data_IF_792683544270
#
_entry.id   IF_792683544270
#
_cell.length_a   1.000
_cell.length_b   1.000
_cell.length_c   1.000
_cell.angle_alpha   90.00
_cell.angle_beta   90.00
_cell.angle_gamma   90.00
#
_symmetry.space_group_name_H-M   'P 1'
#
loop_
_entity.id
_entity.type
_entity.pdbx_description
1 polymer ?
#
# COMPACT_ATOMS: atom_id res chain seq x y z
N UNK A 1 31.50 -9.19 13.01
CA UNK A 1 30.53 -8.85 12.44
C UNK A 1 29.20 -9.64 12.79
N UNK A 2 28.47 -9.53 12.82
CA UNK A 2 27.14 -10.25 13.04
C UNK A 2 26.81 -11.25 12.00
N UNK A 3 26.57 -12.81 12.21
CA UNK A 3 26.49 -13.54 10.47
C UNK A 3 25.35 -13.18 9.98
N UNK A 4 25.22 -13.34 8.46
CA UNK A 4 24.05 -12.37 8.08
C UNK A 4 22.78 -13.60 6.95
N UNK A 5 22.00 -13.90 7.10
CA UNK A 5 21.58 -14.33 6.58
C UNK A 5 21.08 -13.54 5.31
N UNK A 6 21.48 -14.29 3.89
CA UNK A 6 21.33 -13.09 2.27
C UNK A 6 20.01 -14.07 1.92
N UNK A 7 19.08 -13.31 1.34
CA UNK A 7 17.88 -14.23 0.76
C UNK A 7 17.50 -13.59 -0.83
N UNK A 8 17.82 -14.44 -1.55
CA UNK A 8 17.98 -14.61 -2.89
C UNK A 8 16.54 -15.04 -3.84
N UNK A 9 15.49 -14.15 -4.18
CA UNK A 9 14.22 -14.93 -4.56
C UNK A 9 14.62 -14.61 -6.22
N UNK A 10 14.21 -15.61 -7.10
CA UNK A 10 14.90 -16.59 -8.19
C UNK A 10 13.39 -16.47 -9.13
N UNK A 11 13.56 -16.34 -10.21
CA UNK A 11 12.74 -16.66 -11.44
C UNK A 11 13.39 -16.91 -13.07
N UNK A 12 14.06 -17.82 -13.28
CA UNK A 12 14.46 -17.70 -14.94
C UNK A 12 15.91 -16.72 -14.65
N UNK A 13 17.14 -16.69 -13.77
CA UNK A 13 17.73 -16.35 -13.19
C UNK A 13 19.49 -16.95 -13.30
N UNK A 14 19.06 -17.90 -13.80
CA UNK A 14 20.26 -19.22 -14.31
C UNK A 14 21.34 -18.57 -14.62
N UNK A 15 21.51 -17.49 -15.20
CA UNK A 15 22.54 -16.86 -16.09
C UNK A 15 23.31 -15.83 -15.08
N UNK A 16 21.88 -14.85 -14.21
CA UNK A 16 23.04 -14.19 -13.28
C UNK A 16 23.54 -14.72 -11.57
N UNK A 17 22.94 -15.89 -11.76
CA UNK A 17 23.29 -16.78 -10.62
C UNK A 17 25.31 -16.21 -10.14
N UNK A 18 25.51 -17.05 -11.12
CA UNK A 18 27.45 -17.24 -10.98
C UNK A 18 28.07 -16.20 -10.25
N UNK A 19 27.71 -15.16 -11.27
CA UNK A 19 28.27 -13.50 -10.86
C UNK A 19 27.77 -13.08 -9.37
N UNK A 20 26.78 -13.29 -8.73
CA UNK A 20 26.12 -13.34 -7.52
C UNK A 20 26.92 -13.54 -6.16
N UNK A 21 26.60 -14.99 -6.80
CA UNK A 21 27.42 -16.00 -5.56
C UNK A 21 28.67 -16.01 -5.86
N UNK A 22 29.58 -15.11 -6.56
CA UNK A 22 31.26 -15.18 -6.88
C UNK A 22 31.72 -13.66 -6.08
N UNK A 23 30.74 -12.77 -6.15
CA UNK A 23 30.00 -11.05 -5.29
C UNK A 23 29.94 -11.79 -3.80
N UNK A 24 29.06 -12.89 -3.38
CA UNK A 24 29.09 -13.36 -2.45
C UNK A 24 29.90 -14.27 -1.41
N UNK A 25 31.00 -14.90 -2.20
CA UNK A 25 31.73 -15.51 -1.81
C UNK A 25 33.02 -14.70 -1.22
N UNK A 26 32.97 -13.74 -1.96
CA UNK A 26 34.47 -12.33 -1.99
C UNK A 26 33.76 -11.84 -0.62
N UNK A 27 32.56 -11.69 -0.29
CA UNK A 27 32.30 -11.19 1.19
C UNK A 27 32.76 -12.30 2.42
N UNK A 28 32.08 -13.54 2.07
CA UNK A 28 32.51 -14.16 2.69
C UNK A 28 34.52 -14.46 2.97
N UNK A 29 34.73 -14.84 2.30
CA UNK A 29 36.23 -14.35 2.05
C UNK A 29 37.07 -13.44 2.99
N UNK A 30 36.19 -12.10 3.03
CA UNK A 30 36.72 -11.26 3.79
C UNK A 30 35.96 -11.29 5.40
N UNK A 31 35.38 -12.10 5.81
CA UNK A 31 35.44 -12.64 7.01
C UNK A 31 34.30 -12.60 7.44
N UNK A 32 32.96 -12.25 6.73
CA UNK A 32 31.55 -12.74 7.07
C UNK A 32 31.10 -13.64 6.86
N UNK A 33 30.19 -14.48 8.00
CA UNK A 33 29.26 -15.22 8.33
C UNK A 33 29.01 -15.28 7.28
N UNK A 34 28.14 -16.11 6.32
CA UNK A 34 26.72 -16.30 5.33
C UNK A 34 26.05 -17.27 5.36
N UNK A 35 24.77 -16.95 5.29
CA UNK A 35 23.90 -18.28 5.38
C UNK A 35 23.14 -18.09 3.76
N UNK A 36 23.15 -18.37 2.66
CA UNK A 36 22.45 -17.76 1.44
C UNK A 36 21.47 -18.60 1.01
N UNK A 37 20.47 -18.29 0.96
CA UNK A 37 18.99 -18.61 0.75
C UNK A 37 18.20 -18.10 -0.44
N UNK A 38 18.69 -19.00 -1.51
CA UNK A 38 18.24 -18.84 -2.97
C UNK A 38 16.32 -19.57 -3.17
N UNK A 39 15.81 -18.85 -3.37
CA UNK A 39 14.17 -18.84 -3.11
C UNK A 39 13.79 -18.94 -4.77
N UNK A 40 13.56 -20.63 -5.23
CA UNK A 40 13.33 -20.41 -6.70
C UNK A 40 12.12 -20.68 -7.08
N UNK A 41 11.39 -19.76 -8.10
CA UNK A 41 9.90 -20.20 -8.18
C UNK A 41 9.69 -20.98 -9.60
N UNK A 42 10.32 -22.32 -8.72
CA UNK A 42 10.26 -23.57 -10.12
C UNK A 42 10.69 -22.74 -11.52
N UNK A 43 12.01 -22.49 -11.50
CA UNK A 43 12.17 -21.47 -12.71
C UNK A 43 13.07 -22.48 -14.33
N UNK A 44 13.25 -23.81 -13.95
CA UNK A 44 13.09 -24.62 -14.90
C UNK A 44 14.20 -24.83 -16.24
N UNK A 45 15.45 -23.89 -15.60
CA UNK A 45 16.33 -22.99 -16.54
C UNK A 45 17.88 -23.43 -16.08
N UNK A 46 17.97 -24.10 -15.56
CA UNK A 46 19.29 -24.71 -14.61
C UNK A 46 19.76 -24.34 -13.54
N UNK A 47 18.95 -23.19 -12.83
CA UNK A 47 18.82 -23.00 -11.19
C UNK A 47 19.29 -23.99 -10.33
N UNK A 48 18.61 -25.04 -10.45
CA UNK A 48 19.02 -26.28 -9.39
C UNK A 48 20.30 -26.69 -9.60
N UNK A 49 20.34 -27.11 -10.98
CA UNK A 49 21.68 -28.11 -11.27
C UNK A 49 23.03 -26.64 -11.08
N UNK A 50 23.01 -25.95 -11.48
CA UNK A 50 23.68 -24.72 -10.99
C UNK A 50 24.34 -24.67 -9.33
N UNK A 51 23.50 -24.72 -8.77
CA UNK A 51 23.23 -24.87 -7.19
C UNK A 51 24.56 -26.01 -6.49
N UNK A 52 23.54 -27.02 -7.21
CA UNK A 52 24.16 -28.27 -6.68
C UNK A 52 25.47 -28.43 -7.28
N UNK A 53 26.19 -28.37 -8.59
CA UNK A 53 27.31 -28.23 -9.14
C UNK A 53 28.24 -27.24 -8.20
N UNK A 54 28.10 -26.39 -7.32
CA UNK A 54 28.45 -25.38 -6.91
C UNK A 54 29.48 -25.96 -5.99
N UNK A 55 28.11 -26.82 -4.52
CA UNK A 55 28.42 -27.23 -3.58
C UNK A 55 28.84 -26.94 -2.62
N UNK A 56 28.55 -25.35 -2.52
CA UNK A 56 29.22 -24.46 -1.38
C UNK A 56 28.19 -24.94 -0.21
N UNK A 57 28.26 -25.50 1.19
CA UNK A 57 27.74 -25.52 2.27
C UNK A 57 26.96 -24.23 2.71
N UNK A 58 27.16 -23.03 2.35
CA UNK A 58 26.70 -21.91 2.87
C UNK A 58 25.65 -21.28 1.78
N UNK A 59 25.10 -22.17 0.96
CA UNK A 59 24.21 -21.71 0.07
C UNK A 59 23.32 -22.44 -0.29
N UNK A 60 21.76 -22.44 -0.02
CA UNK A 60 20.86 -23.40 0.17
C UNK A 60 19.98 -22.84 -1.01
N UNK A 61 19.03 -23.83 -1.49
CA UNK A 61 17.65 -23.88 -2.52
C UNK A 61 16.64 -24.44 -2.36
N UNK A 62 16.22 -23.44 -2.05
CA UNK A 62 14.21 -24.02 -2.24
C UNK A 62 13.56 -23.29 -3.24
N UNK A 63 13.29 -24.68 -3.59
CA UNK A 63 12.19 -24.34 -4.73
C UNK A 63 10.42 -24.43 -4.71
N UNK A 64 9.97 -24.05 -4.89
CA UNK A 64 8.66 -23.76 -4.72
C UNK A 64 7.39 -24.01 -5.81
N UNK A 65 7.11 -24.89 -5.71
CA UNK A 65 6.82 -25.51 -6.66
C UNK A 65 4.61 -24.85 -7.30
N UNK A 66 4.25 -25.03 -6.02
CA UNK A 66 2.73 -24.56 -5.80
C UNK A 66 2.76 -23.30 -5.64
N UNK A 67 4.05 -22.45 -5.46
CA UNK A 67 3.06 -20.88 -5.34
C UNK A 67 4.20 -19.99 -6.40
N UNK A 68 3.80 -19.06 -6.17
CA UNK A 68 4.81 -17.90 -6.91
C UNK A 68 4.38 -16.35 -6.77
N UNK A 69 5.55 -15.60 -7.07
CA UNK A 69 6.13 -14.17 -6.74
C UNK A 69 6.95 -13.59 -5.71
N UNK A 70 7.53 -12.90 -6.27
CA UNK A 70 8.46 -12.21 -5.77
C UNK A 70 8.33 -12.15 -4.29
N UNK A 71 7.78 -11.31 -3.97
CA UNK A 71 6.92 -11.13 -2.32
C UNK A 71 6.97 -12.49 -1.46
N UNK A 72 6.14 -13.14 -1.97
CA UNK A 72 5.85 -14.54 -1.17
C UNK A 72 7.32 -15.00 -1.32
N UNK A 73 8.18 -15.49 -2.09
CA UNK A 73 9.62 -15.82 -1.99
C UNK A 73 10.57 -15.25 -1.17
N UNK A 74 10.32 -13.58 -1.08
CA UNK A 74 10.85 -13.23 -0.25
C UNK A 74 10.76 -13.61 1.49
N UNK A 75 9.27 -14.01 1.84
CA UNK A 75 8.59 -14.23 2.86
C UNK A 75 9.05 -15.55 3.42
N UNK A 76 9.14 -16.70 2.32
CA UNK A 76 9.63 -17.81 3.07
C UNK A 76 11.30 -17.81 3.13
N UNK A 77 12.25 -17.21 2.45
CA UNK A 77 13.61 -16.97 2.69
C UNK A 77 13.66 -16.33 4.03
N UNK A 78 12.57 -15.24 4.74
CA UNK A 78 12.80 -14.98 5.85
C UNK A 78 12.48 -15.75 6.46
N UNK A 79 11.55 -16.34 6.81
CA UNK A 79 10.91 -17.49 7.67
C UNK A 79 12.05 -18.72 7.55
N UNK A 80 13.02 -19.06 6.62
CA UNK A 80 14.01 -19.82 6.68
C UNK A 80 15.11 -19.53 7.45
N UNK A 81 15.52 -18.34 7.08
CA UNK A 81 16.99 -17.51 7.55
C UNK A 81 17.45 -18.23 8.80
N UNK A 82 18.58 -18.66 8.90
CA UNK A 82 19.43 -18.78 9.86
C UNK A 82 19.54 -17.70 11.07
N UNK A 83 20.15 -16.85 10.54
CA UNK A 83 20.90 -15.71 11.11
C UNK A 83 19.49 -14.65 11.59
N UNK A 84 20.16 -13.65 12.89
CA UNK A 84 19.50 -12.69 12.99
C UNK A 84 19.38 -11.05 12.03
N UNK A 85 20.90 -11.33 11.32
CA UNK A 85 20.54 -9.78 9.95
C UNK A 85 20.22 -10.74 9.04
N UNK A 86 19.33 -10.16 8.29
CA UNK A 86 18.43 -11.04 6.96
C UNK A 86 18.68 -9.35 6.20
N UNK A 87 18.90 -9.85 5.49
CA UNK A 87 18.86 -9.11 4.02
C UNK A 87 18.77 -9.59 2.51
N UNK A 88 17.79 -9.41 2.00
CA UNK A 88 16.77 -9.14 0.63
C UNK A 88 17.73 -8.62 -0.47
N UNK A 89 17.96 -9.40 -1.62
CA UNK A 89 18.58 -9.07 -2.70
C UNK A 89 18.03 -9.53 -3.96
N UNK A 90 18.18 -9.10 -5.53
CA UNK A 90 17.84 -9.52 -6.21
C UNK A 90 18.97 -10.59 -6.86
N UNK A 91 18.24 -11.49 -7.60
CA UNK A 91 19.14 -12.42 -8.43
C UNK A 91 19.87 -11.56 -9.60
N UNK A 92 19.33 -10.62 -10.17
CA UNK A 92 19.74 -10.58 -11.63
C UNK A 92 21.43 -9.50 -11.80
N UNK A 93 21.59 -9.30 -10.66
CA UNK A 93 23.33 -8.86 -10.60
C UNK A 93 22.99 -7.24 -10.47
N UNK A 94 21.60 -6.45 -10.29
CA UNK A 94 21.50 -5.33 -9.92
C UNK A 94 22.01 -4.23 -8.76
N UNK A 95 22.07 -5.32 -7.79
CA UNK A 95 22.40 -4.51 -6.54
C UNK A 95 23.47 -5.27 -6.61
N UNK A 96 24.68 -4.60 -5.88
CA UNK A 96 26.09 -4.94 -5.61
C UNK A 96 25.73 -5.43 -4.33
N UNK A 97 26.50 -6.39 -3.90
CA UNK A 97 26.98 -7.54 -2.96
C UNK A 97 27.68 -6.49 -1.59
N UNK A 98 28.77 -6.01 -2.11
CA UNK A 98 29.69 -4.96 -1.62
C UNK A 98 29.26 -4.16 -0.51
N UNK A 99 27.88 -3.89 -0.32
CA UNK A 99 27.00 -2.67 0.31
C UNK A 99 26.32 -3.55 1.44
N UNK A 100 26.64 -5.19 1.43
CA UNK A 100 25.68 -5.79 2.69
C UNK A 100 26.84 -5.21 3.75
N UNK A 101 27.74 -5.46 4.08
CA UNK A 101 28.34 -5.37 5.23
C UNK A 101 27.93 -3.55 5.40
N UNK A 102 27.86 -2.97 5.09
CA UNK A 102 27.07 -1.56 5.22
C UNK A 102 26.14 -1.52 5.49
N UNK A 103 25.17 -1.95 5.13
CA UNK A 103 24.00 -2.47 6.05
C UNK A 103 23.23 -3.26 7.01
N UNK A 104 24.48 -4.24 7.25
CA UNK A 104 25.14 -4.72 8.03
C UNK A 104 25.11 -3.78 9.59
N UNK A 105 25.76 -3.21 9.80
CA UNK A 105 26.92 -1.87 10.59
C UNK A 105 25.76 -1.00 10.62
N UNK A 106 24.81 -0.83 9.75
CA UNK A 106 23.61 0.38 10.07
C UNK A 106 22.88 0.00 11.14
N UNK A 107 22.76 -1.60 10.79
CA UNK A 107 21.61 -2.14 11.47
C UNK A 107 22.18 -2.38 13.17
N UNK A 108 23.83 -2.45 13.22
CA UNK A 108 24.42 -3.05 14.19
C UNK A 108 24.38 -0.75 15.05
N UNK A 109 24.15 -0.07 14.15
CA UNK A 109 23.99 0.97 15.01
C UNK A 109 22.75 1.62 15.47
N UNK A 110 21.78 0.33 14.93
CA UNK A 110 20.24 0.69 15.81
C UNK A 110 19.28 1.15 14.71
N UNK A 111 19.77 0.94 13.45
CA UNK A 111 18.56 1.23 12.14
C UNK A 111 17.46 -0.21 12.29
N UNK A 112 16.03 0.13 12.29
CA UNK A 112 15.19 -1.04 12.36
C UNK A 112 15.01 -1.48 11.09
N UNK A 113 15.72 -0.68 9.96
CA UNK A 113 15.45 -1.12 8.26
C UNK A 113 16.62 -0.68 7.68
N UNK A 114 16.84 -1.02 6.93
CA UNK A 114 18.34 -0.71 5.77
C UNK A 114 17.72 -0.86 4.29
N UNK A 115 17.96 0.32 4.11
CA UNK A 115 17.54 0.27 2.01
C UNK A 115 18.61 0.70 1.41
N UNK A 116 19.18 -0.57 0.10
CA UNK A 116 20.21 0.10 -0.92
C UNK A 116 19.63 1.30 -1.60
N UNK A 117 20.13 2.71 -1.69
CA UNK A 117 19.06 3.69 -2.51
C UNK A 117 20.23 3.95 -3.34
N UNK A 118 19.40 4.66 -4.62
CA UNK A 118 19.66 4.90 -5.90
C UNK A 118 19.97 6.73 -5.90
N UNK A 119 19.22 7.21 -4.61
CA UNK A 119 18.47 8.82 -4.74
C UNK A 119 19.43 9.38 -3.66
N UNK A 120 20.01 8.68 -2.83
CA UNK A 120 20.87 9.77 -1.39
C UNK A 120 22.73 9.86 -1.87
N UNK A 121 22.91 10.86 -1.58
CA UNK A 121 24.74 11.08 -2.04
C UNK A 121 25.49 9.67 -1.79
N UNK A 122 26.24 9.51 -3.19
CA UNK A 122 26.90 8.54 -3.39
C UNK A 122 25.92 7.52 -3.83
N UNK A 123 24.60 7.55 -4.10
CA UNK A 123 23.81 6.30 -5.09
C UNK A 123 23.70 6.75 -6.27
N UNK A 124 23.95 5.59 -7.40
CA UNK A 124 23.92 5.89 -8.54
C UNK A 124 23.16 5.10 -9.03
N UNK A 125 22.55 5.26 -10.43
CA UNK A 125 22.17 4.21 -11.77
C UNK A 125 22.99 3.96 -12.87
N UNK A 126 23.35 3.21 -13.65
CA UNK A 126 23.82 2.75 -14.33
C UNK A 126 22.73 4.00 -15.62
N UNK A 127 23.71 4.35 -16.76
CA UNK A 127 23.47 4.77 -18.03
C UNK A 127 22.88 4.39 -18.44
N UNK A 128 21.34 5.34 -19.32
CA UNK A 128 19.90 4.58 -19.34
C UNK A 128 18.83 4.71 -19.34
N UNK A 129 18.79 5.11 -17.86
CA UNK A 129 17.18 5.13 -17.49
C UNK A 129 16.49 6.01 -18.47
N UNK A 130 15.50 5.77 -18.72
CA UNK A 130 14.62 6.38 -19.92
C UNK A 130 13.46 7.15 -19.04
N UNK A 131 12.79 8.36 -19.43
CA UNK A 131 12.60 9.27 -19.08
C UNK A 131 11.12 8.94 -18.39
N UNK A 132 10.67 8.22 -18.56
CA UNK A 132 9.13 6.91 -18.16
C UNK A 132 9.28 6.52 -17.04
N UNK A 133 10.55 5.58 -17.21
CA UNK A 133 10.74 4.82 -16.01
C UNK A 133 11.59 5.93 -14.51
N UNK A 134 12.05 6.78 -14.42
CA UNK A 134 12.35 7.79 -13.74
C UNK A 134 10.72 8.58 -13.37
N UNK A 135 9.97 9.24 -14.13
CA UNK A 135 8.95 9.72 -13.89
C UNK A 135 7.96 8.33 -12.52
N UNK A 136 7.58 7.23 -13.74
CA UNK A 136 7.54 6.42 -12.97
C UNK A 136 7.60 5.97 -11.23
N UNK A 137 9.24 5.99 -11.12
CA UNK A 137 9.64 6.26 -9.64
C UNK A 137 9.28 7.27 -8.69
N UNK A 138 9.48 8.64 -9.26
CA UNK A 138 9.15 9.68 -8.94
C UNK A 138 7.80 9.69 -8.74
N UNK A 139 6.59 9.72 -9.11
CA UNK A 139 5.25 8.97 -8.51
C UNK A 139 5.03 8.21 -7.68
N UNK A 140 5.72 6.78 -7.62
CA UNK A 140 5.96 5.87 -6.72
C UNK A 140 6.19 5.87 -5.16
N UNK A 141 7.33 6.95 -5.29
CA UNK A 141 7.95 7.80 -4.16
C UNK A 141 6.66 8.91 -3.77
N UNK A 142 6.00 9.43 -4.68
CA UNK A 142 5.34 10.41 -3.95
C UNK A 142 3.64 9.73 -3.19
N UNK A 143 3.41 9.01 -3.71
CA UNK A 143 2.81 7.71 -3.16
C UNK A 143 3.08 7.21 -1.88
N UNK A 144 4.31 6.58 -1.86
CA UNK A 144 4.94 6.05 -0.17
C UNK A 144 5.35 7.38 0.52
N UNK A 145 5.16 8.39 0.66
CA UNK A 145 5.65 9.82 1.69
C UNK A 145 4.52 9.52 2.84
N UNK A 146 3.60 9.35 2.44
CA UNK A 146 2.29 9.17 3.97
C UNK A 146 3.12 8.08 4.73
N UNK A 147 4.11 6.77 4.23
CA UNK A 147 4.51 6.06 4.67
C UNK A 147 5.74 6.26 5.19
N UNK A 148 6.64 6.67 5.11
CA UNK A 148 7.90 6.79 4.67
C UNK A 148 8.99 7.79 4.27
N UNK A 149 10.05 8.62 4.98
CA UNK A 149 11.04 9.83 4.51
C UNK A 149 11.80 9.36 3.30
N UNK A 150 11.94 7.92 3.34
CA UNK A 150 12.85 7.03 2.43
C UNK A 150 12.76 7.70 1.12
N UNK A 151 14.25 7.90 0.34
CA UNK A 151 14.37 8.67 -1.40
C UNK A 151 13.95 7.67 -2.10
N UNK A 152 14.27 6.44 -1.76
CA UNK A 152 14.48 4.78 -2.73
C UNK A 152 13.26 3.74 -2.08
N UNK A 153 12.02 4.13 -1.47
CA UNK A 153 11.04 3.45 -1.38
C UNK A 153 11.12 2.10 -2.32
N UNK A 154 11.58 2.03 -3.47
CA UNK A 154 11.03 0.93 -4.37
C UNK A 154 11.86 -0.20 -4.54
N UNK A 155 12.94 0.19 -3.91
CA UNK A 155 14.23 -0.56 -3.88
C UNK A 155 13.77 -1.76 -3.39
N UNK A 156 14.30 -2.79 -3.63
CA UNK A 156 14.52 -4.27 -3.55
C UNK A 156 15.51 -5.02 -2.91
N UNK A 157 16.14 -4.06 -2.54
CA UNK A 157 17.46 -4.37 -1.54
C UNK A 157 17.36 -3.96 -0.29
N UNK A 158 16.99 -4.66 0.43
CA UNK A 158 16.44 -4.75 1.81
C UNK A 158 17.39 -5.47 3.09
N UNK A 159 17.80 -4.68 4.20
CA UNK A 159 18.11 -5.54 5.65
C UNK A 159 17.34 -5.18 6.38
N UNK A 160 16.78 -6.18 6.84
CA UNK A 160 16.11 -6.12 8.41
C UNK A 160 16.46 -7.12 9.63
N UNK A 161 16.41 -6.93 11.17
CA UNK A 161 16.68 -7.73 12.13
C UNK A 161 15.61 -8.72 12.17
N UNK A 162 15.42 -9.93 12.85
CA UNK A 162 14.68 -11.06 12.64
C UNK A 162 13.57 -10.51 13.82
N UNK A 163 14.27 -9.83 14.80
CA UNK A 163 13.43 -9.31 15.73
C UNK A 163 12.30 -8.21 15.23
N UNK A 164 12.67 -7.51 14.69
CA UNK A 164 12.13 -6.37 14.05
C UNK A 164 10.87 -6.92 12.83
N UNK A 165 11.86 -7.85 12.09
CA UNK A 165 10.49 -8.40 10.90
C UNK A 165 9.17 -9.47 11.90
N UNK A 166 9.53 -10.38 13.07
CA UNK A 166 8.86 -10.89 13.98
C UNK A 166 7.60 -9.93 13.95
N UNK A 167 7.95 -8.60 14.55
CA UNK A 167 7.10 -7.37 15.07
C UNK A 167 6.06 -7.29 13.80
N UNK A 168 6.25 -7.66 12.59
CA UNK A 168 5.46 -7.36 11.60
C UNK A 168 3.62 -8.16 11.90
N UNK A 169 2.77 -7.33 11.42
CA UNK A 169 1.49 -7.75 11.60
C UNK A 169 1.60 -8.62 10.33
N UNK A 170 0.33 -9.05 10.09
CA UNK A 170 0.07 -10.34 9.13
C UNK A 170 0.60 -9.84 8.02
N UNK A 171 1.43 -10.07 6.99
CA UNK A 171 1.98 -9.85 5.38
C UNK A 171 1.03 -10.16 4.36
N UNK A 172 0.50 -9.02 3.71
CA UNK A 172 -0.19 -9.57 2.17
C UNK A 172 0.25 -8.31 1.32
N UNK A 173 1.39 -8.56 0.54
CA UNK A 173 2.25 -8.56 -0.02
C UNK A 173 1.85 -8.53 -1.72
N UNK A 174 1.37 -7.14 -2.32
CA UNK A 174 0.98 -7.44 -3.35
C UNK A 174 2.00 -7.30 -4.68
N UNK A 175 2.43 -7.50 -5.72
CA UNK A 175 3.61 -7.35 -6.79
C UNK A 175 4.76 -7.50 -6.36
N UNK A 176 5.76 -6.63 -6.45
CA UNK A 176 7.61 -6.54 -5.87
C UNK A 176 7.52 -5.50 -5.07
N UNK A 177 6.75 -5.15 -4.09
CA UNK A 177 7.22 -4.01 -3.43
C UNK A 177 6.90 -4.56 -1.48
N UNK A 178 7.40 -5.48 -1.68
CA UNK A 178 7.73 -6.26 -0.12
C UNK A 178 8.68 -5.09 0.93
N UNK A 179 9.45 -4.42 0.47
CA UNK A 179 9.91 -3.31 1.73
C UNK A 179 9.12 -1.88 2.34
N UNK A 180 8.36 -1.49 1.12
CA UNK A 180 7.16 -0.27 1.79
C UNK A 180 6.47 -1.36 2.87
N UNK A 181 6.24 -2.38 2.75
CA UNK A 181 5.17 -3.05 3.44
C UNK A 181 5.93 -3.64 4.95
N UNK A 182 6.89 -4.03 4.91
CA UNK A 182 7.94 -4.58 5.70
C UNK A 182 8.17 -3.30 7.05
N UNK A 183 8.50 -1.70 5.74
CA UNK A 183 8.37 -0.62 6.72
C UNK A 183 7.20 -0.69 7.68
N UNK A 184 6.27 -0.36 6.73
CA UNK A 184 4.90 0.06 7.19
C UNK A 184 4.45 -0.91 8.65
N UNK A 185 4.51 -2.49 8.26
CA UNK A 185 3.42 -3.28 9.02
C UNK A 185 4.56 -3.91 9.97
N UNK A 186 6.16 -3.96 9.64
CA UNK A 186 7.00 -3.78 11.28
C UNK A 186 6.85 -2.47 12.00
N UNK A 187 6.62 -1.43 11.55
CA UNK A 187 6.43 -0.07 12.59
C UNK A 187 7.66 0.76 12.50
N UNK A 188 8.52 0.32 11.50
CA UNK A 188 10.12 0.75 11.38
C UNK A 188 10.12 2.17 11.23
N UNK A 189 10.53 2.90 12.43
CA UNK A 189 10.59 4.22 12.44
C UNK A 189 12.26 4.70 12.49
N UNK A 190 13.34 4.07 12.29
CA UNK A 190 14.45 4.52 12.14
C UNK A 190 15.45 3.60 10.72
N UNK A 191 14.56 4.09 9.69
CA UNK A 191 14.89 3.87 8.22
C UNK A 191 16.10 4.33 7.84
N UNK A 192 17.03 3.38 7.70
CA UNK A 192 18.70 3.67 6.95
C UNK A 192 18.55 3.65 5.42
N UNK A 193 19.52 4.72 4.90
CA UNK A 193 19.25 4.15 3.04
C UNK A 193 20.84 4.50 3.02
N UNK A 194 21.50 3.18 2.28
CA UNK A 194 23.22 2.93 2.06
C UNK A 194 22.95 3.05 0.62
N UNK A 195 23.99 3.85 0.40
CA UNK A 195 24.48 4.24 -1.08
C UNK A 195 24.41 3.31 -2.20
N UNK A 196 23.74 2.70 -3.49
CA UNK A 196 24.21 1.89 -3.92
C UNK A 196 24.15 2.23 -5.19
N UNK A 197 25.37 1.70 -6.19
CA UNK A 197 25.21 1.85 -7.27
C UNK A 197 24.42 0.68 -8.04
N UNK A 198 23.13 1.04 -8.55
CA UNK A 198 22.58 0.12 -9.25
C UNK A 198 22.72 -0.11 -10.79
N UNK A 199 23.11 -1.25 -11.09
CA UNK A 199 23.82 -1.60 -12.72
C UNK A 199 22.48 -2.31 -13.45
N UNK A 200 22.53 -2.12 -14.52
CA UNK A 200 21.77 -2.64 -15.46
C UNK A 200 21.36 -4.22 -15.26
N UNK A 201 20.32 -4.37 -15.25
CA UNK A 201 20.08 -5.98 -15.45
C UNK A 201 21.27 -6.40 -16.58
N UNK A 202 21.27 -7.68 -16.58
CA UNK A 202 22.41 -8.24 -17.45
C UNK A 202 21.68 -9.16 -18.59
N UNK A 203 20.01 -9.74 -17.98
CA UNK A 203 19.19 -10.45 -18.62
C UNK A 203 17.77 -9.73 -18.29
N UNK A 204 17.12 -10.22 -19.35
CA UNK A 204 15.64 -9.70 -18.64
C UNK A 204 15.00 -8.42 -19.30
N UNK A 205 13.47 -8.80 -19.77
CA UNK A 205 12.73 -6.96 -19.63
C UNK A 205 12.08 -6.80 -18.59
N UNK A 206 11.58 -5.28 -18.79
CA UNK A 206 10.85 -4.31 -18.14
C UNK A 206 9.69 -4.37 -17.32
N UNK A 207 9.36 -5.18 -16.10
CA UNK A 207 8.40 -5.41 -15.93
C UNK A 207 7.55 -4.50 -15.87
N UNK A 208 7.14 -3.14 -16.42
CA UNK A 208 6.97 -2.16 -16.44
C UNK A 208 4.96 -2.18 -17.15
N UNK A 209 4.35 -2.68 -16.44
CA UNK A 209 3.18 -2.33 -17.22
C UNK A 209 2.26 -1.84 -16.58
N UNK A 210 0.70 -1.64 -17.09
CA UNK A 210 -0.50 -0.98 -16.37
C UNK A 210 -0.55 -1.64 -15.36
N UNK A 211 -0.85 -3.38 -15.08
CA UNK A 211 -1.41 -4.44 -14.06
C UNK A 211 -0.56 -3.94 -12.83
N UNK A 212 1.23 -3.72 -13.29
CA UNK A 212 1.86 -3.38 -11.41
C UNK A 212 2.08 -2.25 -10.77
N UNK A 213 1.33 -0.73 -11.96
CA UNK A 213 0.93 0.34 -11.65
C UNK A 213 -0.30 0.06 -10.90
N UNK A 214 -1.23 -0.35 -11.46
CA UNK A 214 -2.88 -1.21 -10.64
C UNK A 214 -2.32 -1.58 -8.98
N UNK A 215 -1.96 -2.76 -9.37
CA UNK A 215 -1.55 -3.67 -8.00
C UNK A 215 -0.54 -2.67 -6.77
N UNK A 216 0.39 -1.49 -7.66
CA UNK A 216 1.27 -0.47 -6.50
C UNK A 216 -0.28 -0.09 -5.96
N UNK A 217 -1.09 0.56 -6.54
CA UNK A 217 -2.36 1.68 -6.37
C UNK A 217 -3.34 0.92 -5.18
N UNK A 218 -3.09 -0.51 -5.29
CA UNK A 218 -4.21 -1.61 -4.31
C UNK A 218 -3.38 -1.62 -3.06
N UNK A 219 -1.92 -1.51 -3.64
CA UNK A 219 -0.60 -2.35 -2.30
C UNK A 219 -1.06 -0.72 -1.47
N UNK A 220 -0.91 0.32 -1.60
CA UNK A 220 -0.89 1.74 -1.53
C UNK A 220 -1.98 1.94 -0.54
N UNK A 221 -3.77 1.88 -0.74
CA UNK A 221 -4.66 1.88 -0.36
C UNK A 221 -4.79 0.85 0.74
N UNK A 222 -4.29 -0.64 0.31
CA UNK A 222 -4.16 -1.77 1.57
C UNK A 222 -3.55 -0.90 2.80
N UNK A 223 -1.82 -0.36 3.06
CA UNK A 223 -1.26 -0.03 3.74
C UNK A 223 -1.91 1.42 4.40
N UNK A 224 -2.50 1.94 3.57
CA UNK A 224 -2.95 3.31 4.27
C UNK A 224 -4.09 2.73 5.04
N UNK A 225 -4.89 1.89 4.96
CA UNK A 225 -6.01 1.14 5.69
C UNK A 225 -5.27 0.60 6.83
N UNK A 226 -4.19 -0.35 6.93
CA UNK A 226 -3.61 -0.44 7.96
C UNK A 226 -2.87 0.44 9.03
N UNK A 227 -2.30 1.61 8.37
CA UNK A 227 -1.30 2.79 9.36
C UNK A 227 -2.32 3.63 9.86
N UNK A 228 -3.55 4.49 8.82
CA UNK A 228 -4.37 5.40 9.04
C UNK A 228 -6.08 4.78 9.03
N UNK A 229 -6.28 3.79 9.87
CA UNK A 229 -7.59 3.33 9.25
C UNK A 229 -8.89 4.27 9.43
N UNK A 230 -8.39 5.56 10.24
CA UNK A 230 -9.53 6.65 10.35
C UNK A 230 -9.77 7.28 9.20
N UNK A 231 -8.40 7.87 8.86
CA UNK A 231 -8.46 8.79 7.51
C UNK A 231 -9.21 8.33 6.21
N UNK A 232 -8.57 6.72 6.29
CA UNK A 232 -8.90 5.62 5.38
C UNK A 232 -10.13 5.21 4.80
N UNK A 233 -10.82 5.34 5.95
CA UNK A 233 -12.46 5.38 6.07
C UNK A 233 -13.15 7.01 5.58
N UNK A 234 -12.94 8.29 6.21
CA UNK A 234 -13.39 9.51 6.33
C UNK A 234 -12.87 10.03 4.73
N UNK A 235 -11.65 9.66 4.28
CA UNK A 235 -11.65 10.48 2.40
C UNK A 235 -12.94 9.71 1.90
N UNK A 236 -12.52 8.41 1.72
CA UNK A 236 -13.72 7.87 0.42
C UNK A 236 -15.45 8.27 0.77
N UNK A 237 -15.38 7.99 2.55
CA UNK A 237 -16.71 8.85 2.48
C UNK A 237 -17.18 10.18 2.09
N UNK A 238 -16.16 11.08 2.24
CA UNK A 238 -16.36 12.91 2.15
C UNK A 238 -16.53 12.50 0.65
N UNK A 239 -16.05 11.60 -0.23
CA UNK A 239 -15.64 11.59 -1.56
C UNK A 239 -17.24 11.25 -1.82
N UNK A 240 -17.72 10.08 -1.44
CA UNK A 240 -19.27 9.73 -1.79
C UNK A 240 -20.29 10.40 -1.68
N UNK A 241 -19.90 10.59 -0.09
CA UNK A 241 -21.08 12.46 -0.06
C UNK A 241 -21.02 13.29 -1.30
N UNK A 242 -19.94 13.85 -1.58
CA UNK A 242 -19.37 14.57 -2.72
C UNK A 242 -20.22 14.14 -3.80
N UNK A 243 -19.93 13.00 -4.60
CA UNK A 243 -20.49 12.08 -5.70
C UNK A 243 -22.20 12.01 -5.54
N UNK A 244 -22.83 12.25 -4.53
CA UNK A 244 -24.06 11.90 -4.24
C UNK A 244 -24.89 13.04 -4.35
N UNK A 245 -24.01 14.14 -3.68
CA UNK A 245 -24.85 16.02 -4.41
C UNK A 245 -24.93 15.71 -6.02
N UNK A 246 -23.44 15.18 -6.48
CA UNK A 246 -23.92 15.10 -8.14
C UNK A 246 -24.67 14.72 -8.58
N UNK A 247 -24.95 13.31 -8.28
CA UNK A 247 -26.32 12.27 -8.37
C UNK A 247 -27.58 12.67 -7.96
N UNK A 248 -27.49 13.79 -6.92
CA UNK A 248 -28.86 13.91 -6.68
C UNK A 248 -29.59 14.92 -7.68
N UNK A 249 -28.43 16.03 -8.29
CA UNK A 249 -28.81 17.46 -8.79
C UNK A 249 -28.96 16.51 -10.02
N UNK A 250 -28.50 15.46 -11.25
CA UNK A 250 -28.98 14.92 -12.18
C UNK A 250 -29.96 13.99 -12.18
N UNK A 251 -30.42 13.06 -10.65
CA UNK A 251 -31.64 12.67 -11.14
C UNK A 251 -33.00 13.93 -10.49
N UNK A 252 -32.71 14.89 -10.11
CA UNK A 252 -33.68 15.89 -9.74
C UNK A 252 -33.84 16.02 -11.34
N UNK A 253 -32.68 16.81 -11.77
CA UNK A 253 -33.28 17.30 -13.06
C UNK A 253 -33.64 16.52 -14.30
N UNK A 254 -33.81 15.12 -14.22
CA UNK A 254 -34.07 14.17 -14.87
C UNK A 254 -35.29 13.62 -14.42
N UNK A 255 -36.04 13.45 -13.42
CA UNK A 255 -37.05 13.40 -12.96
C UNK A 255 -38.06 14.66 -13.56
N UNK A 256 -37.46 16.39 -13.07
CA UNK A 256 -37.95 17.23 -13.81
C UNK A 256 -38.37 17.71 -15.25
N UNK A 257 -37.67 17.05 -15.88
CA UNK A 257 -38.16 16.56 -17.76
C UNK A 257 -38.45 15.57 -17.83
N UNK A 258 -38.73 14.36 -17.38
CA UNK A 258 -39.57 13.18 -18.07
C UNK A 258 -40.74 13.07 -17.07
N UNK A 259 -40.92 13.66 -15.67
CA UNK A 259 -42.25 13.48 -15.07
C UNK A 259 -43.24 15.24 -15.13
N UNK A 260 -42.17 16.29 -15.65
CA UNK A 260 -43.01 17.39 -15.57
C UNK A 260 -43.66 17.85 -13.90
N UNK A 261 -44.93 17.97 -14.62
CA UNK A 261 -45.72 18.85 -14.13
C UNK A 261 -47.02 17.63 -13.59
N UNK A 262 -46.64 16.34 -14.01
CA UNK A 262 -47.56 15.35 -14.17
C UNK A 262 -47.13 14.47 -12.91
N UNK A 263 -46.31 14.61 -11.61
CA UNK A 263 -45.78 14.18 -10.15
C UNK A 263 -45.35 15.40 -10.18
N UNK A 264 -46.17 15.35 -8.33
CA UNK A 264 -45.98 16.43 -7.66
C UNK A 264 -44.30 16.62 -7.17
N UNK A 265 -43.88 18.36 -7.11
CA UNK A 265 -42.55 18.01 -7.05
C UNK A 265 -41.74 17.30 -5.56
N UNK A 266 -42.33 17.24 -4.08
CA UNK A 266 -42.20 16.62 -3.69
C UNK A 266 -41.89 15.45 -3.68
N UNK A 267 -42.67 14.83 -4.57
CA UNK A 267 -42.44 12.97 -4.55
C UNK A 267 -41.07 12.80 -5.64
N UNK A 268 -40.69 13.81 -6.76
CA UNK A 268 -39.71 14.10 -7.44
C UNK A 268 -38.43 14.23 -6.37
N UNK A 269 -38.16 14.92 -5.85
CA UNK A 269 -37.35 15.20 -4.74
C UNK A 269 -37.60 13.58 -3.40
N UNK A 270 -38.18 13.40 -2.96
CA UNK A 270 -38.47 11.90 -2.22
C UNK A 270 -37.76 10.80 -2.75
N UNK A 271 -37.81 11.07 -4.29
CA UNK A 271 -37.67 9.71 -5.38
C UNK A 271 -35.81 10.18 -5.29
N UNK A 272 -35.46 10.80 -5.96
CA UNK A 272 -34.20 11.92 -5.96
C UNK A 272 -33.47 11.65 -4.68
N UNK A 273 -33.81 11.89 -3.59
CA UNK A 273 -33.21 11.55 -2.03
C UNK A 273 -33.33 10.13 -2.18
N UNK A 274 -33.99 9.35 -2.05
CA UNK A 274 -34.04 7.64 -2.02
C UNK A 274 -32.75 7.27 -2.60
N UNK A 275 -33.03 7.65 -3.81
CA UNK A 275 -31.77 6.73 -4.65
C UNK A 275 -30.34 7.55 -4.60
N UNK A 276 -30.50 8.60 -4.52
CA UNK A 276 -28.86 9.18 -4.05
C UNK A 276 -28.26 8.40 -2.38
N UNK A 277 -29.20 8.28 -1.45
CA UNK A 277 -29.05 7.67 -0.13
C UNK A 277 -28.30 5.88 -0.34
N UNK A 278 -29.01 5.64 -1.68
CA UNK A 278 -29.15 4.24 -1.92
C UNK A 278 -27.46 4.30 -2.73
N UNK A 279 -27.00 5.14 -3.58
CA UNK A 279 -25.75 5.07 -3.90
C UNK A 279 -24.81 5.48 -3.16
N UNK A 280 -24.93 6.29 -2.48
CA UNK A 280 -23.84 6.57 -0.90
C UNK A 280 -23.94 5.11 -0.16
N UNK A 281 -25.03 4.79 -0.07
CA UNK A 281 -24.55 4.02 0.85
C UNK A 281 -23.73 2.37 0.27
N UNK A 282 -24.16 2.51 -1.20
CA UNK A 282 -23.82 0.81 -1.88
C UNK A 282 -21.52 1.22 -1.97
N UNK A 283 -21.78 2.42 -2.29
CA UNK A 283 -20.44 2.98 -2.09
C UNK A 283 -19.44 2.94 -0.95
N UNK A 284 -20.00 3.71 -0.02
CA UNK A 284 -19.46 3.74 1.69
C UNK A 284 -19.21 2.38 2.44
N UNK A 285 -20.20 1.62 1.71
CA UNK A 285 -20.13 0.03 2.19
C UNK A 285 -18.76 -0.45 1.69
N UNK A 286 -18.41 -0.24 0.62
CA UNK A 286 -17.65 -0.95 -0.61
C UNK A 286 -16.15 -0.04 -0.23
N UNK A 287 -15.84 1.62 -0.09
CA UNK A 287 -14.97 2.29 -0.34
C UNK A 287 -14.45 2.56 0.92
N UNK A 288 -15.47 2.99 1.70
CA UNK A 288 -15.32 3.42 3.51
C UNK A 288 -15.29 2.91 4.81
N UNK A 289 -16.27 1.35 4.39
CA UNK A 289 -16.50 0.61 5.71
C UNK A 289 -16.05 -0.74 4.91
N UNK A 290 -14.90 -0.76 4.41
CA UNK A 290 -14.64 -2.27 3.85
C UNK A 290 -14.59 -3.43 4.83
N UNK A 291 -14.52 -2.55 6.20
CA UNK A 291 -14.70 -3.70 7.15
C UNK A 291 -15.51 -3.97 7.96
N UNK A 292 -16.57 -3.46 7.02
CA UNK A 292 -17.79 -3.87 7.75
C UNK A 292 -18.60 -5.43 8.50
N UNK A 293 -18.84 -5.47 9.58
CA UNK A 293 -19.29 -6.75 9.95
C UNK A 293 -20.37 -7.36 9.05
N UNK A 294 -20.92 -8.54 9.73
CA UNK A 294 -21.85 -9.34 9.05
C UNK A 294 -23.00 -9.32 9.36
N UNK A 295 -23.28 -7.96 9.85
CA UNK A 295 -24.94 -7.66 9.60
C UNK A 295 -25.70 -8.22 8.20
N UNK A 296 -26.85 -8.35 8.16
CA UNK A 296 -27.75 -8.19 6.90
C UNK A 296 -27.70 -7.01 6.14
N UNK A 297 -27.19 -7.27 4.75
CA UNK A 297 -27.59 -5.79 4.35
C UNK A 297 -28.49 -4.43 4.72
N UNK A 298 -30.07 -5.29 4.70
CA UNK A 298 -31.06 -4.62 4.73
C UNK A 298 -30.91 -4.26 5.97
N UNK A 299 -30.12 -4.30 7.25
CA UNK A 299 -29.96 -3.69 8.44
C UNK A 299 -29.08 -3.09 8.57
N UNK A 300 -28.05 -2.77 7.89
CA UNK A 300 -27.28 -1.66 7.56
C UNK A 300 -27.59 -0.90 6.82
N UNK A 301 -28.75 -0.78 5.49
CA UNK A 301 -28.96 0.11 5.02
C UNK A 301 -30.00 1.27 5.41
N UNK A 302 -31.38 0.13 6.44
CA UNK A 302 -32.09 0.56 7.39
C UNK A 302 -31.66 1.69 8.52
N UNK A 303 -30.33 1.39 8.86
CA UNK A 303 -29.62 2.08 9.96
C UNK A 303 -28.94 3.37 9.29
N UNK A 304 -28.16 3.03 8.03
CA UNK A 304 -27.70 4.39 7.48
C UNK A 304 -28.81 5.57 7.01
N UNK A 305 -29.74 5.01 6.05
CA UNK A 305 -30.73 6.03 5.79
C UNK A 305 -31.04 6.98 6.96
N UNK A 306 -31.64 6.14 8.45
CA UNK A 306 -31.80 6.91 9.66
C UNK A 306 -30.60 7.56 10.40
N UNK A 307 -29.39 7.07 9.86
CA UNK A 307 -28.46 7.94 10.74
C UNK A 307 -28.29 9.45 9.70
N UNK A 308 -28.30 9.40 8.31
CA UNK A 308 -27.94 9.98 7.48
C UNK A 308 -29.17 11.03 7.31
N UNK A 309 -30.61 10.73 7.94
CA UNK A 309 -31.44 11.42 8.15
C UNK A 309 -31.03 12.61 9.14
N UNK A 310 -30.64 12.47 10.25
CA UNK A 310 -30.32 13.39 11.66
C UNK A 310 -30.21 14.35 11.03
N UNK A 311 -29.14 14.56 10.70
CA UNK A 311 -28.58 16.30 10.12
C UNK A 311 -29.25 16.64 9.50
N UNK A 312 -30.06 16.34 8.55
CA UNK A 312 -30.93 16.60 7.20
C UNK A 312 -31.93 17.36 8.49
N UNK A 313 -32.49 16.42 9.51
CA UNK A 313 -33.76 17.04 10.01
C UNK A 313 -33.10 18.05 10.86
N UNK A 314 -31.55 18.52 11.80
CA UNK A 314 -31.33 19.30 12.35
C UNK A 314 -31.44 20.49 11.08
N UNK A 315 -30.71 20.03 10.13
CA UNK A 315 -30.43 21.36 9.40
C UNK A 315 -31.83 22.35 8.94
N UNK A 316 -33.29 21.27 8.64
CA UNK A 316 -34.20 22.10 8.19
C UNK A 316 -34.46 22.63 9.66
N UNK A 317 -34.72 22.07 10.69
CA UNK A 317 -35.43 22.71 12.06
C UNK A 317 -34.48 23.84 11.99
N UNK A 318 -33.32 24.12 12.09
CA UNK A 318 -32.47 25.31 12.45
C UNK A 318 -32.52 26.32 11.30
N UNK A 319 -32.41 26.50 9.92
CA UNK A 319 -33.09 26.90 9.58
C UNK A 319 -33.98 27.57 9.38
N UNK A 320 -35.11 26.72 9.71
CA UNK A 320 -36.82 27.24 9.83
C UNK A 320 -37.16 28.20 10.89
N UNK A 321 -36.42 28.11 12.04
CA UNK A 321 -35.88 28.63 13.80
C UNK A 321 -35.46 30.19 13.44
N UNK A 322 -34.40 30.09 12.14
CA UNK A 322 -33.59 31.29 12.11
C UNK A 322 -33.86 32.17 10.73
N UNK A 323 -34.99 31.24 10.40
CA UNK A 323 -35.35 32.12 9.14
C UNK A 323 -36.11 33.72 9.14
N UNK A 324 -36.56 33.82 10.25
CA UNK A 324 -37.39 34.99 10.51
C UNK A 324 -36.54 35.76 11.64
N UNK A 325 -35.32 35.54 11.79
CA UNK A 325 -33.96 35.80 12.97
C UNK A 325 -32.66 36.67 12.03
N UNK A 326 -32.59 35.94 10.92
CA UNK A 326 -31.04 36.60 10.62
C UNK A 326 -30.94 37.20 9.21
N UNK A 327 -31.83 38.64 9.06
CA UNK A 327 -31.50 39.40 7.73
C UNK A 327 -30.08 39.12 7.14
N UNK A 328 -29.31 38.58 6.89
CA UNK A 328 -27.90 38.64 6.52
C UNK A 328 -27.31 37.76 5.45
N UNK A 329 -27.84 37.62 4.50
CA UNK A 329 -27.30 36.91 3.19
C UNK A 329 -26.14 35.95 3.89
N UNK A 330 -25.27 36.39 4.26
CA UNK A 330 -23.72 35.70 4.53
C UNK A 330 -23.79 34.86 5.57
N UNK A 331 -24.30 35.08 6.74
CA UNK A 331 -24.63 34.30 7.58
C UNK A 331 -25.63 32.92 7.28
N UNK A 332 -26.62 33.24 6.75
CA UNK A 332 -27.25 32.05 6.12
C UNK A 332 -25.93 30.75 5.16
N UNK A 333 -25.12 31.13 4.53
CA UNK A 333 -24.03 30.68 3.87
C UNK A 333 -23.39 30.01 4.57
N UNK A 334 -22.39 30.61 5.44
CA UNK A 334 -21.52 30.27 7.01
C UNK A 334 -22.64 29.25 7.55
N UNK A 335 -23.35 29.31 8.34
CA UNK A 335 -24.24 28.78 8.59
C UNK A 335 -24.62 27.52 8.06
N UNK A 336 -25.00 27.10 6.85
CA UNK A 336 -25.29 26.14 6.39
C UNK A 336 -23.70 25.26 5.72
N UNK A 337 -22.35 26.27 5.44
CA UNK A 337 -21.54 25.57 5.44
C UNK A 337 -20.65 24.74 6.97
N UNK A 338 -20.92 25.68 7.95
CA UNK A 338 -20.57 24.65 9.06
C UNK A 338 -21.57 23.35 9.69
N UNK A 339 -22.60 23.67 9.46
CA UNK A 339 -24.11 22.64 9.23
C UNK A 339 -23.14 21.26 8.74
N UNK A 340 -23.13 21.39 7.11
CA UNK A 340 -23.08 20.34 6.41
C UNK A 340 -21.57 19.89 6.83
N UNK A 341 -20.57 20.23 7.52
CA UNK A 341 -19.06 19.82 7.60
C UNK A 341 -19.29 18.92 9.05
N UNK A 342 -19.94 19.53 10.09
CA UNK A 342 -20.13 19.27 11.49
C UNK A 342 -21.07 17.70 11.32
N UNK A 343 -22.51 18.08 10.01
CA UNK A 343 -23.09 16.81 9.76
C UNK A 343 -22.33 15.79 8.73
N UNK A 344 -21.28 16.04 8.17
CA UNK A 344 -20.70 15.15 7.17
C UNK A 344 -19.89 14.22 8.44
N UNK A 345 -18.91 14.68 9.31
CA UNK A 345 -18.56 14.62 10.52
C UNK A 345 -19.35 13.58 11.29
N UNK A 346 -20.12 13.90 12.02
CA UNK A 346 -21.39 13.04 12.50
C UNK A 346 -22.03 11.92 11.55
N UNK A 347 -21.86 11.94 10.64
CA UNK A 347 -22.38 11.27 9.59
C UNK A 347 -21.56 10.01 9.57
N UNK A 348 -20.02 10.38 9.26
CA UNK A 348 -18.87 9.56 9.46
C UNK A 348 -19.00 8.61 10.61
N UNK A 349 -18.68 9.38 12.20
CA UNK A 349 -18.36 9.11 12.87
C UNK A 349 -19.36 7.37 13.83
N UNK A 350 -20.91 7.97 13.46
CA UNK A 350 -22.13 7.78 13.69
C UNK A 350 -22.15 6.21 13.08
N UNK A 351 -22.25 6.36 11.79
CA UNK A 351 -22.41 5.31 10.59
C UNK A 351 -20.98 4.34 10.96
N UNK A 352 -19.76 4.64 11.19
CA UNK A 352 -18.83 3.65 11.75
C UNK A 352 -19.11 3.28 12.90
N UNK A 353 -20.00 3.75 13.90
CA UNK A 353 -19.66 3.23 14.93
C UNK A 353 -20.64 2.34 15.37
N UNK A 354 -22.42 2.61 14.66
CA UNK A 354 -23.46 1.90 15.09
C UNK A 354 -23.75 0.89 13.47
N UNK A 355 -23.80 1.53 12.52
CA UNK A 355 -24.17 0.93 11.09
C UNK A 355 -23.16 0.03 10.44
N UNK A 356 -22.09 0.48 10.05
CA UNK A 356 -20.79 -0.77 9.82
C UNK A 356 -19.94 -0.92 11.03
N UNK A 357 -20.31 -1.00 12.55
CA UNK A 357 -19.56 -1.80 13.20
C UNK A 357 -18.50 -3.17 12.96
N UNK A 358 -17.68 -2.74 13.32
CA UNK A 358 -16.72 -4.22 13.17
C UNK A 358 -17.36 -5.42 14.05
N UNK A 359 -17.15 -6.50 13.66
CA UNK A 359 -17.26 -7.78 14.42
C UNK A 359 -16.30 -7.79 15.51
#
# INVERSE_FOLDING_TARGET
MRPISVIVPTYREAGSLPGLLDGLASIRADGHDLDVIIVDDNSKDGTVELVADRGEPWVRLITRISERGLSSAVIRGLEESRHDVLVVMDADGSHPTSSIPDMEQALAAGADFTLGSRYITGGSTEDGWGVLRWINSKVATLMARPFTKVLDPMSGFIGIERATWQRAAELDPIGYKIGLELIVKCRCTNVVEVPIHFSTRRHGESKLSLKVQWQYLVHIVRLARFKYPRLSSFIPFACVGASGMIVYAGLLALLDVMAGTMVDTWIRILVAVLLTMTWNFLWDRRLAFWDAGSRSIARQYAGFVVVCSIPVLVTFFVTWYYSDKIVLPLAGVIGSAIGSTLGLFFNWVVNRLVVFKRD
#
